data_IF_151435066035
#
_entry.id   IF_151435066035
#
_cell.length_a   1.000
_cell.length_b   1.000
_cell.length_c   1.000
_cell.angle_alpha   90.00
_cell.angle_beta   90.00
_cell.angle_gamma   90.00
#
_symmetry.space_group_name_H-M   'P 1'
#
loop_
_entity.id
_entity.type
_entity.pdbx_description
1 polymer ?
#
# COMPACT_ATOMS: atom_id res chain seq x y z
N UNK A 1 -53.87 41.32 -11.04
CA UNK A 1 -53.40 40.71 -12.05
C UNK A 1 -51.75 40.77 -11.98
N UNK A 2 -50.85 39.83 -12.03
CA UNK A 2 -50.03 39.28 -12.17
C UNK A 2 -48.41 39.68 -11.84
N UNK A 3 -47.84 39.72 -11.09
CA UNK A 3 -46.20 38.80 -11.71
C UNK A 3 -45.29 38.75 -10.21
N UNK A 4 -44.89 37.56 -11.25
CA UNK A 4 -43.92 36.24 -10.13
C UNK A 4 -42.61 36.55 -10.44
N UNK A 5 -41.57 36.77 -9.27
CA UNK A 5 -40.42 36.81 -8.93
C UNK A 5 -39.88 35.54 -9.86
N UNK A 6 -39.06 35.62 -10.91
CA UNK A 6 -38.14 34.48 -11.54
C UNK A 6 -37.03 34.37 -11.27
N UNK A 7 -36.88 32.89 -10.02
CA UNK A 7 -36.08 32.16 -10.23
C UNK A 7 -35.05 31.91 -10.98
N UNK A 8 -33.75 32.80 -10.70
CA UNK A 8 -32.73 32.11 -11.71
C UNK A 8 -31.92 30.79 -10.71
N UNK A 9 -32.44 29.63 -11.55
CA UNK A 9 -31.79 28.28 -11.61
C UNK A 9 -30.26 28.47 -12.42
N UNK A 10 -29.22 28.77 -11.40
CA UNK A 10 -28.05 28.34 -12.51
C UNK A 10 -27.66 26.71 -11.89
N UNK A 11 -27.25 25.38 -12.46
CA UNK A 11 -26.81 24.69 -12.20
C UNK A 11 -25.47 24.69 -11.42
N UNK A 12 -25.18 24.59 -10.69
CA UNK A 12 -23.42 24.40 -10.42
C UNK A 12 -23.15 23.03 -10.36
N UNK A 13 -22.28 23.63 -11.49
CA UNK A 13 -21.58 22.70 -12.59
C UNK A 13 -20.31 22.01 -11.80
N UNK A 14 -20.50 21.13 -10.33
CA UNK A 14 -19.70 20.67 -9.76
C UNK A 14 -18.86 19.38 -10.71
N UNK A 15 -17.85 20.01 -11.76
CA UNK A 15 -16.18 19.63 -12.44
C UNK A 15 -15.90 18.82 -11.76
N UNK A 16 -16.21 17.44 -11.11
CA UNK A 16 -15.07 16.34 -10.80
C UNK A 16 -14.29 16.65 -11.31
N UNK A 17 -13.27 16.87 -10.44
CA UNK A 17 -11.46 17.17 -10.89
C UNK A 17 -11.04 15.85 -11.08
N UNK A 18 -11.38 15.38 -12.42
CA UNK A 18 -10.77 13.96 -12.64
C UNK A 18 -9.44 14.54 -12.74
N UNK A 19 -8.37 13.70 -11.74
CA UNK A 19 -6.96 14.04 -11.60
C UNK A 19 -6.78 13.31 -13.12
N UNK A 20 -5.40 14.02 -13.76
CA UNK A 20 -5.08 13.56 -14.76
C UNK A 20 -4.54 12.45 -14.75
N UNK A 21 -5.14 11.19 -15.62
CA UNK A 21 -4.78 10.14 -15.25
C UNK A 21 -3.58 9.64 -16.00
N UNK A 22 -1.87 9.43 -15.60
CA UNK A 22 -1.31 9.24 -16.09
C UNK A 22 -1.79 8.30 -17.55
N UNK A 23 -1.33 8.36 -18.69
CA UNK A 23 -1.42 7.27 -19.84
C UNK A 23 -0.15 6.51 -19.98
N UNK A 24 -0.09 5.54 -19.43
CA UNK A 24 0.85 4.16 -19.30
C UNK A 24 0.40 3.27 -20.62
N UNK A 25 0.57 3.23 -20.97
CA UNK A 25 0.32 2.20 -22.23
C UNK A 25 1.17 0.87 -22.25
N UNK A 26 2.61 1.17 -21.89
CA UNK A 26 3.44 -0.24 -21.41
C UNK A 26 3.93 0.26 -20.40
N UNK A 27 4.56 -0.88 -19.42
CA UNK A 27 5.47 -1.09 -18.62
C UNK A 27 6.45 0.27 -18.66
N UNK A 28 6.10 1.23 -17.77
CA UNK A 28 7.07 2.71 -18.04
C UNK A 28 8.05 2.93 -16.27
N UNK A 29 9.45 3.04 -16.25
CA UNK A 29 10.40 3.01 -15.51
C UNK A 29 10.36 4.04 -15.51
N UNK A 30 10.33 5.29 -14.35
CA UNK A 30 10.19 6.78 -14.18
C UNK A 30 11.09 6.93 -12.89
N UNK A 31 11.68 7.76 -12.51
CA UNK A 31 12.55 8.04 -11.46
C UNK A 31 11.39 9.08 -10.44
N UNK A 32 11.32 8.69 -9.26
CA UNK A 32 10.39 9.20 -8.53
C UNK A 32 10.81 9.51 -7.16
N UNK A 33 10.50 10.70 -6.24
CA UNK A 33 10.36 10.81 -4.94
C UNK A 33 8.93 10.03 -4.38
N UNK A 34 9.48 9.40 -3.08
CA UNK A 34 8.13 9.31 -1.91
C UNK A 34 7.74 10.32 -1.18
N UNK A 35 6.51 10.82 -1.19
CA UNK A 35 6.11 11.90 -1.22
C UNK A 35 5.16 11.27 0.03
N UNK A 36 4.47 10.28 0.31
CA UNK A 36 3.47 9.72 1.55
C UNK A 36 3.40 8.21 1.10
N UNK A 37 2.75 7.69 2.15
CA UNK A 37 3.00 6.15 2.05
C UNK A 37 1.20 6.31 3.35
N UNK A 38 0.14 5.51 2.54
CA UNK A 38 -0.85 5.36 3.45
C UNK A 38 -1.01 4.32 4.31
N UNK A 39 -0.59 4.65 5.49
CA UNK A 39 -0.66 3.39 6.63
C UNK A 39 -1.67 2.80 7.06
N UNK A 40 -2.75 3.16 7.01
CA UNK A 40 -4.24 2.62 7.41
C UNK A 40 -4.64 1.04 7.20
N UNK A 41 -4.01 0.76 5.62
CA UNK A 41 -3.88 -0.26 5.12
C UNK A 41 -3.09 -1.18 4.36
N UNK A 42 -1.94 -1.37 5.19
CA UNK A 42 -0.60 -1.27 4.24
C UNK A 42 -0.49 -3.39 4.07
N UNK A 43 -1.49 -3.93 4.40
CA UNK A 43 -1.00 -5.19 4.21
C UNK A 43 -2.77 -6.61 4.25
N UNK A 44 -3.15 -6.92 3.44
CA UNK A 44 -4.56 -7.70 3.28
C UNK A 44 -4.08 -9.34 3.36
N UNK A 45 -5.10 -10.21 3.87
CA UNK A 45 -4.85 -11.64 4.06
C UNK A 45 -5.17 -12.63 3.00
N UNK A 46 -4.29 -13.38 2.30
CA UNK A 46 -4.73 -14.06 1.82
C UNK A 46 -4.84 -15.87 2.15
N UNK A 47 -4.92 -17.01 0.97
CA UNK A 47 -4.99 -18.02 1.49
C UNK A 47 -3.35 -18.57 1.44
N UNK A 48 -2.91 -19.24 2.28
CA UNK A 48 -1.39 -19.97 1.63
C UNK A 48 -1.17 -20.95 0.72
N UNK A 49 -2.17 -21.38 0.35
CA UNK A 49 -2.19 -22.35 -0.65
C UNK A 49 -2.51 -21.69 -1.93
N UNK A 50 -3.49 -21.07 -2.37
CA UNK A 50 -4.00 -20.65 -3.34
C UNK A 50 -4.05 -19.30 -3.55
N UNK A 51 -3.56 -18.37 -2.56
CA UNK A 51 -3.54 -17.01 -2.63
C UNK A 51 -4.67 -16.62 -3.15
N UNK A 52 -6.00 -16.99 -2.99
CA UNK A 52 -7.07 -16.22 -3.49
C UNK A 52 -6.94 -15.05 -1.80
N UNK A 53 -7.36 -13.71 -1.76
CA UNK A 53 -7.92 -13.21 -0.98
C UNK A 53 -9.05 -13.49 0.25
N UNK A 54 -8.56 -13.57 1.18
CA UNK A 54 -9.29 -14.05 2.80
C UNK A 54 -9.95 -12.55 3.21
N UNK A 55 -11.33 -12.87 3.42
CA UNK A 55 -11.67 -11.77 4.12
C UNK A 55 -10.53 -11.04 5.75
N UNK A 56 -10.81 -10.04 6.66
CA UNK A 56 -9.73 -9.78 7.31
C UNK A 56 -10.33 -10.46 8.67
N UNK A 57 -11.36 -11.32 9.35
CA UNK A 57 -11.71 -11.96 10.07
C UNK A 57 -10.98 -13.13 10.19
N UNK A 58 -9.87 -13.40 10.85
CA UNK A 58 -9.16 -14.63 11.42
C UNK A 58 -9.60 -15.91 10.85
N UNK A 59 -10.78 -16.00 11.78
CA UNK A 59 -11.50 -17.55 11.79
C UNK A 59 -12.17 -17.64 10.26
N UNK A 60 -12.38 -17.26 8.98
CA UNK A 60 -12.81 -17.58 8.34
C UNK A 60 -11.39 -18.12 7.51
N UNK A 61 -11.82 -19.17 7.00
CA UNK A 61 -10.97 -19.74 5.72
C UNK A 61 -11.27 -20.17 4.65
N UNK A 62 -10.18 -20.30 3.99
CA UNK A 62 -10.28 -20.36 2.07
C UNK A 62 -11.17 -21.55 1.91
N UNK A 63 -12.37 -20.99 1.23
CA UNK A 63 -13.96 -21.86 0.78
C UNK A 63 -13.35 -22.45 -0.47
N UNK A 64 -11.96 -21.81 -1.05
CA UNK A 64 -11.51 -22.92 -2.38
C UNK A 64 -11.18 -24.28 -1.88
N UNK A 65 -10.40 -24.23 -0.62
CA UNK A 65 -9.11 -25.36 -0.49
C UNK A 65 -9.54 -25.65 1.13
N UNK A 66 -10.51 -25.76 1.56
CA UNK A 66 -11.49 -26.10 2.19
C UNK A 66 -11.80 -27.86 1.82
N UNK A 67 -12.86 -27.45 0.37
CA UNK A 67 -13.62 -28.52 -0.21
C UNK A 67 -12.07 -29.15 -1.13
N UNK A 68 -10.89 -28.85 -1.44
CA UNK A 68 -9.94 -29.94 -1.91
C UNK A 68 -9.03 -31.08 -0.80
N UNK A 69 -9.39 -31.50 0.49
CA UNK A 69 -8.39 -32.07 1.12
C UNK A 69 -9.13 -32.74 1.54
N UNK A 70 -9.34 -33.95 0.82
CA UNK A 70 -10.53 -35.29 1.18
C UNK A 70 -9.60 -36.11 2.10
N UNK A 71 -7.98 -35.56 1.97
CA UNK A 71 -7.47 -36.59 2.57
C UNK A 71 -6.24 -36.36 3.63
N UNK A 72 -6.33 -35.00 4.09
CA UNK A 72 -5.83 -34.62 4.83
C UNK A 72 -6.35 -33.21 5.19
N UNK A 73 -7.53 -32.99 6.15
CA UNK A 73 -7.86 -31.36 6.69
C UNK A 73 -7.10 -30.55 7.36
N UNK A 74 -6.01 -29.95 6.99
CA UNK A 74 -5.38 -29.17 7.12
C UNK A 74 -6.02 -27.87 7.05
N UNK A 75 -6.82 -27.25 8.28
CA UNK A 75 -6.86 -25.85 7.54
C UNK A 75 -5.94 -24.54 6.96
N UNK A 76 -5.99 -24.64 5.71
CA UNK A 76 -5.45 -23.82 4.97
C UNK A 76 -5.41 -22.76 5.42
N UNK A 77 -3.72 -22.47 6.24
CA UNK A 77 -3.61 -21.41 6.61
C UNK A 77 -3.80 -19.86 5.88
N UNK A 78 -3.83 -18.73 7.05
CA UNK A 78 -3.42 -17.64 5.86
C UNK A 78 -2.04 -16.63 6.24
N UNK A 79 -2.04 -16.09 5.08
CA UNK A 79 -0.25 -15.42 4.91
C UNK A 79 -1.23 -13.72 4.43
N UNK A 80 0.00 -12.90 4.99
CA UNK A 80 -0.19 -11.16 4.34
C UNK A 80 0.09 -11.30 3.47
N UNK A 81 0.23 -10.79 2.34
CA UNK A 81 0.71 -9.81 1.53
C UNK A 81 0.76 -7.96 1.89
N UNK A 82 1.72 -7.37 1.37
CA UNK A 82 1.41 -5.93 1.20
C UNK A 82 0.37 -5.47 -0.12
N UNK A 83 -0.11 -4.26 0.75
CA UNK A 83 -0.76 -3.63 -0.77
C UNK A 83 -0.96 -2.25 -0.32
N UNK A 84 -0.05 -1.62 -0.20
CA UNK A 84 0.91 -0.29 -0.43
C UNK A 84 0.30 0.65 -1.04
N UNK A 85 -0.46 1.86 -0.65
CA UNK A 85 -0.99 2.74 -1.57
C UNK A 85 0.13 3.53 -1.03
N UNK A 86 0.84 4.63 -2.40
CA UNK A 86 1.75 5.48 -2.05
C UNK A 86 1.65 6.59 -3.14
N UNK A 87 2.16 8.08 -2.08
CA UNK A 87 2.01 9.19 -3.44
C UNK A 87 3.54 9.15 -3.72
N UNK A 88 3.59 9.39 -4.90
CA UNK A 88 5.19 10.10 -5.10
C UNK A 88 5.05 11.41 -6.40
N UNK A 89 6.33 11.62 -6.47
CA UNK A 89 6.41 12.70 -7.42
C UNK A 89 7.37 12.40 -8.14
N UNK A 90 6.94 12.50 -9.70
CA UNK A 90 8.18 12.72 -10.66
C UNK A 90 8.39 14.64 -10.32
N UNK A 91 9.24 14.46 -11.65
CA UNK A 91 9.77 16.09 -12.21
C UNK A 91 8.73 16.98 -12.85
N UNK A 92 7.41 16.17 -12.87
CA UNK A 92 6.35 17.43 -13.66
C UNK A 92 5.14 17.08 -12.41
N UNK A 93 4.91 15.59 -11.57
CA UNK A 93 3.42 15.72 -11.29
C UNK A 93 4.02 14.77 -9.66
N UNK A 94 2.48 14.66 -9.02
CA UNK A 94 2.30 13.84 -7.99
C UNK A 94 1.06 13.02 -7.94
N UNK A 95 1.18 11.70 -8.09
CA UNK A 95 0.00 10.90 -8.34
C UNK A 95 0.13 9.57 -7.34
N UNK A 96 -1.02 9.01 -7.23
CA UNK A 96 -0.54 7.97 -6.06
C UNK A 96 -0.60 6.79 -7.01
N UNK A 97 0.55 5.92 -6.13
CA UNK A 97 0.44 4.40 -6.83
C UNK A 97 0.06 3.24 -5.86
N UNK A 98 -0.08 2.29 -6.46
CA UNK A 98 -0.26 0.75 -5.20
C UNK A 98 1.17 -0.07 -5.75
N UNK A 99 1.50 -0.29 -4.20
CA UNK A 99 2.56 -1.48 -4.71
C UNK A 99 1.89 -2.78 -3.73
N UNK A 100 2.18 -3.98 -5.01
CA UNK A 100 2.23 -5.03 -3.95
C UNK A 100 3.36 -5.71 -3.42
N UNK A 101 3.18 -6.79 -2.50
CA UNK A 101 3.81 -7.69 -2.02
C UNK A 101 5.85 -8.00 -2.40
N UNK A 102 5.78 -8.10 -3.82
CA UNK A 102 7.05 -8.52 -4.12
C UNK A 102 8.04 -7.42 -4.46
N UNK A 103 7.08 -6.13 -4.98
CA UNK A 103 7.95 -4.94 -4.85
C UNK A 103 7.96 -4.02 -3.17
N UNK A 104 6.71 -4.27 -2.77
CA UNK A 104 6.85 -3.78 -1.39
C UNK A 104 7.96 -4.09 -0.44
N UNK A 105 8.22 -5.67 -0.43
CA UNK A 105 9.28 -6.28 0.75
C UNK A 105 10.39 -5.46 0.30
N UNK A 106 10.78 -4.83 -0.62
CA UNK A 106 12.49 -4.26 -1.40
C UNK A 106 12.51 -2.61 -0.54
N UNK A 107 11.06 -1.67 -0.09
CA UNK A 107 11.41 -1.23 0.50
C UNK A 107 10.97 -1.35 2.06
N UNK A 108 10.32 -2.35 2.54
CA UNK A 108 10.25 -2.77 4.05
C UNK A 108 11.55 -3.47 4.44
N UNK A 109 11.93 -4.15 3.47
CA UNK A 109 12.90 -5.52 4.16
C UNK A 109 12.65 -6.51 4.54
N UNK A 110 11.24 -6.78 4.98
CA UNK A 110 10.62 -7.59 5.79
C UNK A 110 9.28 -8.38 4.74
N UNK A 111 9.25 -9.56 5.27
CA UNK A 111 7.68 -10.09 4.51
C UNK A 111 6.37 -9.03 5.26
N UNK A 112 5.13 -9.46 4.82
CA UNK A 112 4.12 -8.63 5.20
C UNK A 112 3.29 -8.84 6.84
N UNK A 113 3.43 -10.43 6.47
CA UNK A 113 3.36 -10.91 7.81
C UNK A 113 4.44 -10.77 9.13
N UNK A 114 5.61 -10.52 9.11
CA UNK A 114 6.56 -10.32 9.41
C UNK A 114 6.49 -8.24 10.45
N UNK A 115 6.25 -7.82 9.38
CA UNK A 115 5.92 -6.52 9.61
C UNK A 115 4.84 -6.04 10.29
N UNK A 116 3.81 -6.87 10.06
CA UNK A 116 2.17 -6.93 10.33
C UNK A 116 2.63 -7.05 12.53
N UNK A 117 3.19 -8.30 12.26
CA UNK A 117 3.54 -8.93 13.71
C UNK A 117 4.88 -7.78 14.68
N UNK A 118 5.59 -6.98 13.82
CA UNK A 118 5.73 -6.41 14.35
C UNK A 118 5.35 -4.98 14.70
N UNK A 119 4.61 -4.90 13.85
CA UNK A 119 3.44 -3.26 14.29
C UNK A 119 2.52 -3.57 15.21
N UNK A 120 1.97 -4.78 15.62
CA UNK A 120 0.89 -5.65 16.88
C UNK A 120 1.35 -4.90 18.22
N UNK A 121 2.47 -5.01 18.05
CA UNK A 121 3.15 -4.73 19.75
C UNK A 121 4.26 -3.13 19.78
N UNK A 122 3.70 -2.51 18.94
CA UNK A 122 4.29 -1.53 18.75
C UNK A 122 3.73 -0.02 17.43
N UNK A 123 2.94 0.87 19.13
CA UNK A 123 2.46 1.77 18.42
C UNK A 123 2.85 2.30 17.33
N UNK A 124 2.17 2.90 16.20
CA UNK A 124 2.44 4.05 15.36
C UNK A 124 3.77 3.28 14.26
N UNK A 125 3.81 1.91 14.55
CA UNK A 125 5.10 1.12 13.47
C UNK A 125 4.57 1.55 12.16
N UNK A 126 3.21 1.22 11.50
CA UNK A 126 3.37 1.85 10.53
C UNK A 126 3.20 3.12 9.99
N UNK A 127 3.06 4.18 10.67
CA UNK A 127 3.35 5.28 10.31
C UNK A 127 4.87 6.10 10.35
N UNK A 128 5.53 5.26 11.39
CA UNK A 128 6.95 5.56 10.76
C UNK A 128 7.56 4.58 9.82
N UNK A 129 7.17 3.74 9.14
CA UNK A 129 7.29 2.94 8.38
C UNK A 129 7.76 3.89 6.87
N UNK A 130 5.87 4.92 7.45
CA UNK A 130 6.00 5.81 6.17
C UNK A 130 7.11 7.00 5.97
N UNK A 131 7.39 7.20 7.89
CA UNK A 131 8.34 8.02 7.56
C UNK A 131 9.58 8.06 7.38
N UNK A 132 10.24 6.81 7.55
CA UNK A 132 11.10 6.42 7.12
C UNK A 132 11.46 5.98 5.80
N UNK A 133 10.32 6.13 5.03
CA UNK A 133 10.66 6.31 3.80
C UNK A 133 10.41 6.79 2.24
N UNK A 134 9.35 8.48 3.52
CA UNK A 134 9.24 9.74 3.18
C UNK A 134 10.05 10.00 1.87
N UNK A 135 10.32 10.46 0.98
CA UNK A 135 11.68 11.46 0.47
C UNK A 135 12.62 10.46 0.05
N UNK A 136 12.84 9.17 0.17
CA UNK A 136 13.31 8.02 -0.35
C UNK A 136 12.67 8.30 -2.31
N UNK A 137 14.34 8.88 -2.60
CA UNK A 137 14.34 8.43 -4.05
C UNK A 137 14.50 6.99 -5.04
N UNK A 138 13.49 6.51 -5.94
CA UNK A 138 12.91 5.67 -6.68
C UNK A 138 13.03 6.00 -8.08
N UNK A 139 14.01 4.32 -8.44
CA UNK A 139 13.23 4.10 -9.78
C UNK A 139 12.13 3.12 -9.75
N UNK A 140 10.77 3.23 -10.28
CA UNK A 140 9.81 2.70 -10.66
C UNK A 140 9.47 2.33 -11.72
N UNK A 141 8.92 1.19 -11.93
CA UNK A 141 8.55 0.54 -13.35
C UNK A 141 6.75 0.47 -13.11
N UNK A 142 6.22 1.15 -13.69
CA UNK A 142 4.89 1.34 -13.77
C UNK A 142 4.00 0.94 -14.80
N UNK A 143 3.05 0.45 -14.38
CA UNK A 143 1.75 -0.16 -15.42
C UNK A 143 0.09 0.05 -15.31
N UNK A 144 -0.39 -0.23 -16.47
CA UNK A 144 -1.56 0.17 -16.13
C UNK A 144 -2.22 -1.04 -15.28
N UNK A 145 -3.10 -0.81 -14.59
CA UNK A 145 -4.02 -1.83 -13.84
C UNK A 145 -5.33 -2.66 -14.59
N UNK A 146 -4.74 -4.16 -14.95
CA UNK A 146 -5.27 -5.43 -15.90
C UNK A 146 -6.45 -4.93 -15.86
N UNK A 147 -7.46 -4.53 -14.87
CA UNK A 147 -8.88 -4.96 -15.29
C UNK A 147 -9.47 -3.07 -15.10
N UNK A 148 -10.29 -3.21 -15.68
CA UNK A 148 -11.16 -2.07 -15.69
C UNK A 148 -11.57 -0.71 -14.51
N UNK A 149 -11.96 -1.59 -14.05
CA UNK A 149 -11.91 -1.49 -12.41
C UNK A 149 -11.15 -1.15 -11.41
N UNK A 150 -9.95 -1.37 -11.41
CA UNK A 150 -8.76 -0.95 -10.78
C UNK A 150 -8.21 0.45 -11.09
N UNK A 151 -8.32 1.43 -9.98
CA UNK A 151 -8.13 3.00 -9.99
C UNK A 151 -6.66 3.26 -9.85
N UNK A 152 -5.93 2.27 -9.56
CA UNK A 152 -4.75 3.02 -9.36
C UNK A 152 -3.12 2.27 -10.55
N UNK A 153 -2.21 3.05 -10.85
CA UNK A 153 -1.00 2.58 -11.57
C UNK A 153 -0.38 2.13 -10.65
N UNK A 154 0.07 0.61 -10.88
CA UNK A 154 1.08 -0.34 -9.91
C UNK A 154 2.13 0.10 -10.70
N UNK A 155 2.95 -0.12 -9.67
CA UNK A 155 4.34 -0.46 -9.18
C UNK A 155 4.72 -2.31 -9.50
N UNK A 156 5.38 -2.07 -10.39
CA UNK A 156 5.83 -3.97 -11.00
C UNK A 156 7.56 -3.93 -10.24
N UNK A 157 7.95 -3.34 -10.32
CA UNK A 157 9.53 -3.11 -10.02
C UNK A 157 10.06 -2.24 -8.80
N UNK A 158 10.76 -1.70 -8.29
CA UNK A 158 11.16 -0.79 -7.30
C UNK A 158 12.86 -0.75 -7.35
N UNK A 159 13.40 0.13 -7.58
CA UNK A 159 14.59 0.10 -6.94
C UNK A 159 15.13 1.66 -6.25
N UNK A 160 15.33 1.35 -5.04
CA UNK A 160 15.92 2.81 -3.89
C UNK A 160 17.37 2.93 -5.12
N UNK A 161 17.00 4.32 -5.08
CA UNK A 161 18.57 5.37 -5.59
C UNK A 161 19.87 5.72 -4.43
N UNK A 162 19.43 5.85 -3.31
CA UNK A 162 20.56 6.26 -2.59
C UNK A 162 21.23 4.83 -2.30
N UNK A 163 22.42 4.68 -1.95
CA UNK A 163 23.37 3.21 -2.14
C UNK A 163 23.72 2.81 -0.84
N UNK A 164 23.31 4.09 0.11
CA UNK A 164 22.89 3.82 1.34
C UNK A 164 21.47 3.32 1.78
N UNK A 165 20.51 3.24 1.02
CA UNK A 165 19.26 2.81 1.23
C UNK A 165 19.13 1.94 2.54
N UNK A 166 17.83 2.18 3.96
CA UNK A 166 17.88 1.26 4.65
C UNK A 166 16.53 1.09 4.81
N UNK A 167 16.38 -0.63 3.89
CA UNK A 167 14.60 -0.57 4.42
C UNK A 167 13.80 -0.43 5.48
N UNK A 168 12.77 -0.13 5.67
CA UNK A 168 12.13 0.54 6.37
C UNK A 168 12.11 -0.37 8.03
N UNK A 169 12.05 -1.77 7.68
CA UNK A 169 12.27 -2.44 9.31
C UNK A 169 13.63 -2.40 10.28
N UNK A 170 14.34 -2.09 8.72
CA UNK A 170 16.42 -1.59 9.87
C UNK A 170 15.89 -0.66 10.86
N UNK A 171 15.76 0.60 10.09
CA UNK A 171 15.62 1.72 11.25
C UNK A 171 14.14 1.67 11.86
N UNK A 172 13.34 1.09 11.49
CA UNK A 172 12.33 0.81 12.47
C UNK A 172 12.45 0.28 14.07
N UNK A 173 13.40 -1.34 13.95
CA UNK A 173 14.03 -1.80 14.69
C UNK A 173 14.66 -1.22 16.13
N UNK A 174 15.68 -0.06 15.30
CA UNK A 174 16.89 0.82 15.95
C UNK A 174 16.18 1.70 16.56
N UNK A 175 14.79 2.78 16.03
CA UNK A 175 14.26 3.27 16.64
C UNK A 175 13.32 2.60 17.83
N UNK A 176 12.55 1.70 18.00
CA UNK A 176 11.86 1.00 19.13
C UNK A 176 13.15 0.34 19.62
N UNK A 177 14.18 -0.18 19.46
CA UNK A 177 15.26 -0.36 20.53
C UNK A 177 15.72 0.49 21.16
N UNK A 178 15.79 2.10 20.85
CA UNK A 178 16.32 3.17 21.63
C UNK A 178 15.43 3.24 22.47
N UNK A 179 14.03 3.39 22.12
CA UNK A 179 12.79 3.51 22.85
C UNK A 179 12.53 2.89 24.33
N UNK A 180 12.61 1.77 23.44
CA UNK A 180 12.96 0.55 25.06
C UNK A 180 13.88 0.74 25.87
N UNK A 181 14.87 1.56 26.09
CA UNK A 181 16.15 1.24 26.44
C UNK A 181 16.36 2.65 27.37
N UNK A 182 15.27 3.73 26.67
CA UNK A 182 15.05 4.99 27.86
C UNK A 182 14.01 5.15 28.30
N UNK A 183 13.70 4.10 28.78
CA UNK A 183 12.18 3.88 29.73
C UNK A 183 12.74 2.52 30.85
N UNK A 184 13.65 2.18 30.73
CA UNK A 184 14.56 1.46 31.91
C UNK A 184 15.32 2.45 33.00
N UNK A 185 15.64 3.72 32.74
CA UNK A 185 16.16 4.95 33.52
C UNK A 185 15.43 5.49 33.91
N UNK A 186 14.24 5.46 35.23
CA UNK A 186 13.64 5.78 36.39
C UNK A 186 14.19 4.87 37.67
#
# INVERSE_FOLDING_TARGET
>A
MSNQPTSSNEPVNQQTRKRPLVEIDKPTTVMCTVVAIDHTNLCYRVCSVCEKTLPENPEITCKYCTFSNNFNPTTSGSKRLFRILMSIATDTKVFVVIMFDRAARVLFGCSADEFFDFAKTRPYAAMAAGEALEGEMLAVTLSKPKNGNAQHIRVVSVVPLRSNFQPAIVTLREVYRARGASSQSH
#
